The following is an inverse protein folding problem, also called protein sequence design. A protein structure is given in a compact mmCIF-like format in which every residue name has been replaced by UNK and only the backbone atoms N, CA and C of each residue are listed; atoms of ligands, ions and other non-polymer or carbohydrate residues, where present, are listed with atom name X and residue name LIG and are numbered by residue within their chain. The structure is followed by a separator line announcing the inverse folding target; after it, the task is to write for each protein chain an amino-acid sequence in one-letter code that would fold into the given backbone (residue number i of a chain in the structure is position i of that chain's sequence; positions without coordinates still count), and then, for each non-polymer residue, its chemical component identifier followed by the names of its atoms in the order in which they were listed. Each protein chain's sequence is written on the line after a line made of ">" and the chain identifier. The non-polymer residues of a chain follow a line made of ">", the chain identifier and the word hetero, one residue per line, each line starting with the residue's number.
data_IF_544815618190
#
_entry.id   IF_544815618190
#
_cell.length_a   1.000
_cell.length_b   1.000
_cell.length_c   1.000
_cell.angle_alpha   90.00
_cell.angle_beta   90.00
_cell.angle_gamma   90.00
#
_symmetry.space_group_name_H-M   'P 1'
#
loop_
_entity.id
_entity.type
_entity.pdbx_description
1 polymer ?
#
# COMPACT_ATOMS: atom_id res chain seq x y z
N UNK A 1 13.60 -5.27 -4.15
CA UNK A 1 12.74 -3.89 -3.57
C UNK A 1 13.45 -2.52 -4.53
N UNK A 2 11.53 -1.81 -4.75
CA UNK A 2 11.90 -0.90 -5.56
C UNK A 2 11.52 0.12 -4.93
N UNK A 3 12.56 1.49 -5.02
CA UNK A 3 12.86 2.57 -5.49
C UNK A 3 11.44 3.42 -4.88
N UNK A 4 11.89 4.78 -4.68
CA UNK A 4 11.32 5.63 -4.64
C UNK A 4 10.26 6.21 -5.64
N UNK A 5 10.95 5.87 -6.90
CA UNK A 5 10.66 6.49 -8.11
C UNK A 5 9.83 5.49 -8.79
N UNK A 6 10.19 4.26 -8.50
CA UNK A 6 9.51 3.55 -9.49
C UNK A 6 7.86 3.14 -8.60
N UNK A 7 7.87 3.10 -7.27
CA UNK A 7 6.77 3.16 -6.22
C UNK A 7 5.73 4.35 -6.99
N UNK A 8 6.27 5.71 -6.98
CA UNK A 8 5.40 6.61 -7.16
C UNK A 8 4.78 6.71 -8.69
N UNK A 9 5.51 5.98 -9.98
CA UNK A 9 5.12 5.38 -10.97
C UNK A 9 3.67 4.42 -10.65
N UNK A 10 4.49 3.02 -9.82
CA UNK A 10 2.85 2.36 -9.70
C UNK A 10 1.54 3.26 -10.02
N UNK A 11 0.95 2.38 -10.62
CA UNK A 11 -0.99 2.35 -11.06
C UNK A 11 -1.56 1.34 -11.22
N UNK A 12 -2.81 1.51 -11.20
CA UNK A 12 -3.67 0.19 -11.92
C UNK A 12 -3.83 -0.47 -10.38
N UNK A 13 -3.36 -1.80 -11.17
CA UNK A 13 -3.33 -2.73 -10.24
C UNK A 13 -2.09 -3.27 -9.58
N UNK A 14 -1.12 -2.83 -10.76
CA UNK A 14 0.11 -2.74 -10.30
C UNK A 14 0.71 -2.29 -8.70
N UNK A 15 0.08 -1.36 -8.00
CA UNK A 15 0.08 -0.72 -7.06
C UNK A 15 -0.45 -1.75 -6.14
N UNK A 16 -1.61 -2.27 -5.88
CA UNK A 16 -1.81 -3.53 -5.41
C UNK A 16 -1.22 -4.83 -5.30
N UNK A 17 -0.63 -5.05 -6.56
CA UNK A 17 0.22 -6.12 -7.02
C UNK A 17 1.91 -5.81 -5.72
N UNK A 18 2.44 -4.84 -5.62
CA UNK A 18 3.15 -4.36 -5.28
C UNK A 18 3.19 -4.43 -3.28
N UNK A 19 2.34 -3.67 -3.32
CA UNK A 19 1.70 -3.87 -1.56
C UNK A 19 1.61 -5.59 -1.68
N UNK A 20 0.87 -6.52 -2.37
CA UNK A 20 0.87 -7.66 -1.88
C UNK A 20 2.14 -8.51 -1.45
N UNK A 21 2.90 -8.38 -2.46
CA UNK A 21 4.21 -8.73 -2.39
C UNK A 21 5.25 -8.31 -1.17
N UNK A 22 5.40 -6.70 -1.09
CA UNK A 22 5.82 -6.06 0.30
C UNK A 22 4.97 -6.77 1.63
N UNK A 23 4.15 -7.77 1.56
CA UNK A 23 2.53 -8.29 2.91
C UNK A 23 3.39 -9.86 2.67
N UNK A 24 4.18 -10.23 1.63
CA UNK A 24 4.77 -11.60 1.84
C UNK A 24 3.85 -12.80 0.67
N UNK A 25 3.09 -12.09 0.07
CA UNK A 25 2.14 -12.67 -1.06
C UNK A 25 3.13 -13.68 -2.16
N UNK A 26 3.00 -14.59 -2.56
CA UNK A 26 3.58 -15.46 -3.68
C UNK A 26 2.38 -15.49 -5.06
N UNK A 27 3.54 -15.47 -6.10
CA UNK A 27 2.41 -15.84 -7.28
C UNK A 27 1.12 -15.66 -7.78
N UNK A 28 1.47 -13.99 -7.87
CA UNK A 28 0.53 -12.93 -7.86
C UNK A 28 0.11 -13.08 -9.00
N UNK A 29 -0.96 -13.16 -10.02
CA UNK A 29 -1.52 -12.70 -11.25
C UNK A 29 -2.63 -11.75 -10.95
N UNK A 30 -2.44 -11.66 -12.46
CA UNK A 30 -3.98 -10.86 -12.85
C UNK A 30 -5.05 -12.16 -13.80
N UNK A 31 -5.96 -12.38 -13.09
CA UNK A 31 -7.48 -13.23 -13.48
C UNK A 31 -7.18 -12.44 -14.81
N UNK A 32 -7.27 -13.50 -15.86
CA UNK A 32 -7.87 -12.48 -17.57
C UNK A 32 -9.11 -12.26 -17.57
N UNK A 33 -9.73 -13.19 -16.92
CA UNK A 33 -11.55 -13.12 -17.31
C UNK A 33 -12.41 -11.98 -16.22
N UNK A 34 -11.72 -11.62 -15.36
CA UNK A 34 -11.89 -10.64 -14.42
C UNK A 34 -11.37 -9.38 -13.93
N UNK A 35 -10.32 -9.44 -14.77
CA UNK A 35 -9.49 -8.22 -13.99
C UNK A 35 -8.38 -8.43 -12.64
N UNK A 36 -8.92 -9.06 -11.77
CA UNK A 36 -9.11 -9.16 -10.48
C UNK A 36 -7.54 -9.59 -10.08
N UNK A 37 -6.21 -9.30 -9.08
CA UNK A 37 -5.21 -10.07 -9.01
C UNK A 37 -5.45 -11.18 -8.20
N UNK A 38 -5.02 -12.23 -8.35
CA UNK A 38 -4.94 -13.60 -7.38
C UNK A 38 -3.75 -13.55 -7.23
N UNK A 39 -3.17 -14.07 -5.63
CA UNK A 39 -1.92 -14.89 -5.16
C UNK A 39 -2.40 -15.73 -3.79
N UNK A 40 -1.20 -16.11 -4.26
CA UNK A 40 -1.23 -17.25 -2.62
C UNK A 40 -0.27 -16.75 -1.33
N UNK A 41 -1.09 -16.86 -0.31
CA UNK A 41 -0.44 -16.30 0.56
C UNK A 41 -0.82 -17.65 1.92
N UNK A 42 0.92 -17.30 2.65
CA UNK A 42 0.63 -18.49 3.63
C UNK A 42 0.07 -18.52 5.28
N UNK A 43 -0.88 -19.43 5.31
CA UNK A 43 -2.15 -18.97 6.38
C UNK A 43 -1.42 -20.19 7.55
N UNK A 44 -0.47 -19.97 8.74
CA UNK A 44 0.18 -21.32 9.67
C UNK A 44 0.99 -22.11 8.16
N UNK A 45 0.65 -23.69 8.41
CA UNK A 45 0.94 -24.22 7.40
C UNK A 45 0.40 -24.39 5.82
N UNK A 46 -0.49 -23.76 5.70
CA UNK A 46 -1.40 -23.88 4.90
C UNK A 46 -1.09 -22.97 3.57
N UNK A 47 -1.22 -23.31 2.26
CA UNK A 47 -0.34 -22.38 1.01
C UNK A 47 -2.39 -22.00 0.69
N UNK A 48 -2.91 -20.52 0.82
CA UNK A 48 -4.18 -20.53 0.16
C UNK A 48 -4.18 -19.61 -0.91
N UNK A 49 -4.82 -19.93 -2.13
CA UNK A 49 -5.16 -18.82 -3.15
C UNK A 49 -6.05 -18.06 -2.87
N UNK A 50 -6.02 -16.88 -3.35
CA UNK A 50 -7.23 -15.91 -3.32
C UNK A 50 -7.12 -14.79 -3.45
N UNK A 51 -8.09 -14.19 -3.94
CA UNK A 51 -7.70 -13.09 -4.51
C UNK A 51 -7.10 -11.88 -3.73
N UNK A 52 -6.45 -11.39 -3.99
CA UNK A 52 -5.74 -9.97 -3.72
C UNK A 52 -6.57 -8.60 -3.52
N UNK A 53 -6.23 -8.17 -1.97
CA UNK A 53 -7.08 -7.16 -1.65
C UNK A 53 -6.98 -5.97 -2.49
N UNK A 54 -8.26 -5.40 -2.48
CA UNK A 54 -7.83 -3.90 -3.67
C UNK A 54 -7.17 -2.40 -2.56
N UNK A 55 -5.97 -2.89 -2.66
CA UNK A 55 -5.06 -2.03 -1.46
C UNK A 55 -5.15 -0.28 -2.12
N UNK A 56 -5.06 -0.21 -3.41
CA UNK A 56 -5.21 1.59 -3.75
C UNK A 56 -6.61 2.34 -3.66
N UNK A 57 -7.77 1.10 -3.87
CA UNK A 57 -9.17 1.61 -4.04
C UNK A 57 -10.23 1.35 -2.74
N UNK A 58 -10.22 0.45 -2.33
CA UNK A 58 -10.83 0.25 -0.89
C UNK A 58 -9.97 0.95 0.10
N UNK A 59 -11.00 1.59 1.14
CA UNK A 59 -9.96 2.32 1.70
C UNK A 59 -10.10 1.10 3.48
N UNK A 60 -11.47 0.13 3.68
CA UNK A 60 -10.84 -0.74 4.54
C UNK A 60 -9.91 -1.79 4.00
N UNK A 61 -9.88 -2.30 3.18
CA UNK A 61 -8.03 -2.91 2.33
C UNK A 61 -6.89 -2.11 3.11
N UNK A 62 -7.06 -0.71 2.29
CA UNK A 62 -6.02 0.33 2.65
C UNK A 62 -5.69 0.41 3.59
N UNK A 63 -6.80 0.14 5.16
CA UNK A 63 -6.41 0.69 6.36
C UNK A 63 -5.90 -0.47 6.88
N UNK A 64 -5.56 -1.97 6.36
CA UNK A 64 -5.22 -3.25 7.16
C UNK A 64 -3.79 -2.82 7.15
N UNK A 65 -3.10 -1.96 6.14
CA UNK A 65 -1.99 -1.73 5.87
C UNK A 65 -1.76 -0.80 6.86
N UNK A 66 -2.05 -0.06 7.48
CA UNK A 66 -2.16 0.87 8.81
C UNK A 66 -1.75 0.14 9.99
N UNK A 67 -2.76 -0.91 10.25
CA UNK A 67 -2.43 -1.31 10.96
C UNK A 67 -1.31 -2.47 11.06
N UNK A 68 -0.47 -3.34 10.08
CA UNK A 68 0.69 -3.59 9.74
C UNK A 68 1.51 -2.92 10.16
N UNK A 69 1.57 -1.26 9.64
CA UNK A 69 2.59 -0.47 9.69
C UNK A 69 2.67 0.03 11.77
N UNK A 70 1.63 0.01 12.36
CA UNK A 70 1.33 0.21 13.48
C UNK A 70 1.94 -1.17 14.76
N UNK A 71 1.52 -2.00 14.10
CA UNK A 71 2.15 -3.61 14.69
C UNK A 71 3.74 -2.99 14.64
N UNK A 72 4.10 -2.70 13.60
CA UNK A 72 5.86 -2.42 13.09
C UNK A 72 6.96 -1.59 14.06
N UNK A 73 5.10 -0.97 14.87
CA UNK A 73 6.33 0.27 15.66
C UNK A 73 5.71 1.95 14.69
N UNK A 74 5.54 2.13 13.75
CA UNK A 74 5.22 3.10 12.69
C UNK A 74 3.91 4.18 13.82
N UNK A 75 4.22 5.35 13.65
CA UNK A 75 2.86 6.07 13.68
C UNK A 75 2.65 6.66 12.30
N UNK A 76 1.22 6.55 12.10
CA UNK A 76 0.68 6.99 10.80
C UNK A 76 -0.01 7.97 10.83
N UNK A 77 0.20 9.36 10.64
CA UNK A 77 -0.43 10.41 10.30
C UNK A 77 -0.68 10.74 9.04
N UNK A 78 -2.29 11.02 9.07
CA UNK A 78 -3.05 11.44 7.84
C UNK A 78 -3.14 13.19 7.74
N UNK A 79 -2.73 13.37 6.69
CA UNK A 79 -3.15 14.84 6.42
C UNK A 79 -3.73 14.85 4.40
N UNK A 80 -5.30 15.22 5.06
CA UNK A 80 -6.16 15.31 3.86
C UNK A 80 -5.50 16.93 2.97
N UNK A 81 -5.52 17.32 2.11
CA UNK A 81 -5.13 18.54 1.51
C UNK A 81 -5.90 18.79 0.47
N UNK A 82 -6.99 19.27 0.58
CA UNK A 82 -7.25 20.13 -0.91
C UNK A 82 -6.57 21.55 -0.98
N UNK A 83 -6.12 21.12 -2.56
CA UNK A 83 -5.30 22.15 -3.38
C UNK A 83 -6.21 22.59 -4.56
N UNK A 84 -6.96 23.34 -4.48
CA UNK A 84 -8.12 23.95 -5.41
C UNK A 84 -9.05 23.35 -6.80
N UNK A 85 -9.62 23.23 -6.33
CA UNK A 85 -11.07 22.70 -6.63
C UNK A 85 -11.01 21.39 -7.85
N UNK A 86 -10.88 19.70 -7.98
CA UNK A 86 -10.99 19.00 -8.62
C UNK A 86 -10.39 17.52 -8.44
N UNK A 87 -8.97 17.72 -7.48
CA UNK A 87 -8.01 17.04 -7.21
C UNK A 87 -7.74 17.05 -5.60
N UNK A 88 -8.47 15.62 -5.10
CA UNK A 88 -7.93 15.49 -3.73
C UNK A 88 -6.50 14.23 -3.57
N UNK A 89 -5.72 15.16 -2.90
CA UNK A 89 -4.38 14.59 -2.64
C UNK A 89 -4.43 14.48 -1.01
N UNK A 90 -3.91 12.69 -1.02
CA UNK A 90 -4.17 12.27 0.49
C UNK A 90 -2.48 12.25 0.60
N UNK A 91 -2.02 12.93 1.64
CA UNK A 91 -0.64 12.73 2.02
C UNK A 91 -0.52 11.57 3.47
N UNK A 92 0.07 11.07 2.95
CA UNK A 92 0.41 10.01 4.27
C UNK A 92 1.68 10.01 4.31
N UNK A 93 2.18 10.79 6.47
CA UNK A 93 3.37 10.39 6.85
C UNK A 93 3.47 9.44 7.90
N UNK A 94 5.04 8.83 7.45
CA UNK A 94 4.86 7.63 8.53
C UNK A 94 6.10 7.44 8.85
N UNK A 95 6.14 7.33 10.41
CA UNK A 95 7.62 7.38 11.09
C UNK A 95 8.10 6.62 12.21
N UNK A 96 9.33 5.67 12.25
CA UNK A 96 8.68 4.98 13.87
C UNK A 96 8.78 6.03 14.84
N UNK A 97 8.34 5.81 15.97
CA UNK A 97 8.56 6.46 17.81
C UNK A 97 9.82 6.59 17.81
N UNK A 98 9.95 7.53 17.89
CA UNK A 98 11.29 8.14 18.15
C UNK A 98 12.57 8.64 17.00
N UNK A 99 11.70 8.36 15.95
CA UNK A 99 12.81 9.09 14.42
C UNK A 99 12.21 9.80 13.96
N UNK A 100 13.12 10.49 13.52
CA UNK A 100 12.78 11.82 12.80
C UNK A 100 12.86 12.02 11.37
N UNK A 101 13.00 10.65 10.79
CA UNK A 101 12.80 10.66 9.46
C UNK A 101 11.24 10.07 9.15
N UNK A 102 10.94 10.49 8.17
CA UNK A 102 9.22 10.01 7.79
C UNK A 102 9.58 9.59 6.35
N UNK A 103 8.10 8.36 6.08
CA UNK A 103 8.21 8.27 4.36
C UNK A 103 6.95 9.25 3.95
N UNK A 104 6.79 9.88 3.14
CA UNK A 104 5.35 10.82 2.81
C UNK A 104 5.28 10.37 0.96
N UNK A 105 3.80 10.04 0.88
CA UNK A 105 3.75 9.71 -0.30
C UNK A 105 2.21 10.88 -0.30
N UNK A 106 2.15 10.52 -2.12
CA UNK A 106 0.63 11.48 -2.08
C UNK A 106 0.02 10.67 -3.49
N UNK A 107 -1.48 10.20 -3.49
CA UNK A 107 -2.40 9.90 -4.05
C UNK A 107 -3.62 10.77 -4.70
N UNK A 108 -4.10 10.13 -5.65
CA UNK A 108 -5.40 11.04 -6.18
C UNK A 108 -6.98 10.12 -5.58
N UNK A 109 -6.70 9.85 -4.31
CA UNK A 109 -7.21 8.93 -3.19
C UNK A 109 -6.74 8.40 -2.12
N UNK A 110 -7.20 8.70 -0.86
CA UNK A 110 -6.75 8.20 0.72
C UNK A 110 -5.99 6.55 0.38
N UNK A 111 -7.00 5.59 -0.31
CA UNK A 111 -6.46 3.96 -0.17
C UNK A 111 -5.01 4.25 -0.70
N UNK A 112 -5.22 4.85 -1.73
CA UNK A 112 -3.80 5.39 -3.03
C UNK A 112 -2.58 5.95 -2.23
N UNK A 113 -3.20 6.70 -1.57
CA UNK A 113 -1.67 7.22 -0.43
C UNK A 113 -1.36 6.83 0.46
N UNK A 114 -2.34 6.07 1.24
CA UNK A 114 -1.86 4.87 2.37
C UNK A 114 -0.61 3.63 1.72
N UNK A 115 -1.33 3.20 0.18
CA UNK A 115 -0.90 2.14 -0.25
C UNK A 115 0.81 2.42 -0.80
N UNK A 116 0.93 3.99 -1.08
CA UNK A 116 2.67 4.43 -1.47
C UNK A 116 3.46 4.45 -0.34
N UNK A 117 2.91 5.03 0.41
CA UNK A 117 3.36 5.20 1.86
C UNK A 117 3.81 3.68 2.73
N UNK A 118 2.71 3.13 2.60
CA UNK A 118 3.06 1.76 3.24
C UNK A 118 4.62 1.21 2.43
N UNK A 119 4.78 1.40 0.76
CA UNK A 119 5.70 0.71 0.19
C UNK A 119 7.04 1.63 0.56
N UNK A 120 7.18 2.79 0.59
CA UNK A 120 7.98 3.45 0.90
C UNK A 120 8.68 3.08 2.28
N UNK A 121 7.75 3.09 3.56
CA UNK A 121 8.60 2.33 4.68
C UNK A 121 8.76 1.21 4.54
N UNK A 122 8.21 -0.21 3.71
CA UNK A 122 8.42 -1.15 3.09
C UNK A 122 10.19 -1.18 2.63
N UNK A 123 10.20 0.04 2.18
CA UNK A 123 11.45 -0.09 1.13
C UNK A 123 12.62 0.67 1.66
N UNK A 124 11.89 1.45 2.98
CA UNK A 124 13.35 2.18 3.72
C UNK A 124 13.45 3.58 2.87
N UNK A 125 13.12 3.84 2.02
CA UNK A 125 13.63 4.88 0.91
C UNK A 125 11.99 6.16 0.88
#
# INVERSE_FOLDING_TARGET
>A
MKTKDEIMKLSGRDLDAAVAEALGWDDISINPSTGHLNGTHRLQSTIIRELVPRYRTDIADAWKLVDELVAMGYIHNITTTSEGSETYFSKERINMAGMTDFYEAEGSIPPEAISRAFLLAMAGS
#
